data_IF_796111888670
#
_entry.id   IF_796111888670
#
_cell.length_a   1.000
_cell.length_b   1.000
_cell.length_c   1.000
_cell.angle_alpha   90.00
_cell.angle_beta   90.00
_cell.angle_gamma   90.00
#
_symmetry.space_group_name_H-M   'P 1'
#
loop_
_entity.id
_entity.type
_entity.pdbx_description
1 polymer ?
#
# COMPACT_ATOMS: atom_id res chain seq x y z
N UNK A 1 -1.60 3.35 21.84
CA UNK A 1 -2.78 3.57 20.94
C UNK A 1 -3.12 2.53 20.13
N UNK A 2 -3.81 1.66 19.69
CA UNK A 2 -3.81 0.58 18.87
C UNK A 2 -3.81 1.01 17.00
N UNK A 3 -4.18 1.96 16.86
CA UNK A 3 -3.74 2.75 15.63
C UNK A 3 -2.61 2.82 15.50
N UNK A 4 -1.31 2.75 15.86
CA UNK A 4 0.21 3.19 16.22
C UNK A 4 0.81 1.77 15.55
N UNK A 5 0.11 0.29 15.40
CA UNK A 5 0.27 -0.71 14.52
C UNK A 5 0.11 -0.45 13.65
N UNK A 6 -0.66 0.45 12.67
CA UNK A 6 -0.97 0.34 11.41
C UNK A 6 -0.18 1.52 10.61
N UNK A 7 0.79 1.91 11.23
CA UNK A 7 2.09 2.92 10.60
C UNK A 7 3.18 2.19 10.55
N UNK A 8 3.84 2.88 9.15
CA UNK A 8 5.16 2.11 8.56
C UNK A 8 6.07 2.74 9.42
N UNK A 9 6.94 1.98 9.55
CA UNK A 9 8.52 2.82 10.24
C UNK A 9 9.12 3.69 8.85
N UNK A 10 9.03 3.46 7.60
CA UNK A 10 9.27 3.93 6.66
C UNK A 10 8.36 3.82 5.80
N UNK A 11 7.97 5.12 4.98
CA UNK A 11 6.85 5.46 4.40
C UNK A 11 7.49 4.88 3.01
N UNK A 12 6.64 4.50 2.40
CA UNK A 12 6.41 4.22 1.10
C UNK A 12 6.27 4.92 -0.22
N UNK A 13 7.09 5.72 -1.04
CA UNK A 13 7.06 6.43 -1.64
C UNK A 13 6.24 6.00 -3.51
N UNK A 14 5.34 6.32 -3.94
CA UNK A 14 4.67 6.32 -4.76
C UNK A 14 4.19 7.09 -6.02
N UNK A 15 5.28 7.09 -7.25
CA UNK A 15 5.14 8.14 -8.14
C UNK A 15 4.05 7.70 -9.34
N UNK A 16 3.25 8.13 -8.95
CA UNK A 16 1.94 8.16 -10.22
C UNK A 16 2.23 8.97 -10.91
N UNK A 17 1.82 8.41 -12.57
CA UNK A 17 2.49 9.55 -13.55
C UNK A 17 1.82 10.91 -13.99
N UNK A 18 0.89 10.81 -13.34
CA UNK A 18 0.41 12.23 -13.44
C UNK A 18 0.63 13.08 -12.01
N UNK A 19 1.50 13.23 -11.30
CA UNK A 19 2.13 13.60 -9.88
C UNK A 19 3.29 13.97 -10.51
N UNK A 20 3.93 15.31 -9.91
CA UNK A 20 5.55 15.47 -9.99
C UNK A 20 6.23 15.21 -9.21
N UNK A 21 5.34 14.63 -7.84
CA UNK A 21 6.08 14.29 -6.45
C UNK A 21 5.65 12.73 -6.20
N UNK A 22 6.51 12.35 -5.53
CA UNK A 22 5.89 11.06 -5.08
C UNK A 22 4.96 11.36 -3.92
N UNK A 23 3.99 10.75 -3.52
CA UNK A 23 3.05 10.28 -2.53
C UNK A 23 3.27 9.49 -1.49
N UNK A 24 4.15 10.08 -0.36
CA UNK A 24 3.90 8.98 0.40
C UNK A 24 2.88 8.45 1.18
N UNK A 25 2.99 7.05 1.79
CA UNK A 25 1.80 6.20 1.95
C UNK A 25 2.52 6.02 3.18
N UNK A 26 2.26 6.50 4.67
CA UNK A 26 2.42 6.09 5.68
C UNK A 26 1.76 4.93 6.20
N UNK A 27 1.18 4.83 6.05
CA UNK A 27 0.01 3.62 7.11
C UNK A 27 -0.39 2.69 6.28
N UNK A 28 -0.75 1.41 6.91
CA UNK A 28 -1.79 0.60 6.38
C UNK A 28 -3.25 0.89 5.35
N UNK A 29 -3.93 2.43 6.50
CA UNK A 29 -5.21 2.71 6.34
C UNK A 29 -5.19 3.50 4.85
N UNK A 30 -4.07 4.18 4.98
CA UNK A 30 -3.59 4.39 3.77
C UNK A 30 -3.27 3.82 2.22
N UNK A 31 -3.01 2.99 2.56
CA UNK A 31 -2.63 1.90 1.31
C UNK A 31 -3.72 1.58 0.69
N UNK A 32 -4.78 0.72 1.89
CA UNK A 32 -6.16 0.35 1.13
C UNK A 32 -6.83 1.56 0.62
N UNK A 33 -7.05 2.32 0.68
CA UNK A 33 -7.66 3.56 0.40
C UNK A 33 -7.02 4.05 -0.81
N UNK A 34 -5.57 4.13 -1.17
CA UNK A 34 -5.10 4.40 -2.57
C UNK A 34 -5.18 2.89 -3.60
N UNK A 35 -4.93 1.31 -2.60
CA UNK A 35 -5.24 0.73 -3.58
C UNK A 35 -7.02 0.43 -4.17
N UNK A 36 -8.23 0.83 -3.33
CA UNK A 36 -9.24 0.96 -3.50
C UNK A 36 -9.60 2.14 -4.31
N UNK A 37 -9.30 3.17 -3.90
CA UNK A 37 -10.00 4.28 -4.41
C UNK A 37 -8.98 4.79 -5.30
N UNK A 38 -7.92 4.98 -5.17
CA UNK A 38 -7.18 5.85 -5.99
C UNK A 38 -6.28 5.35 -7.01
N UNK A 39 -6.33 4.01 -7.12
CA UNK A 39 -5.38 2.93 -7.89
C UNK A 39 -5.47 3.28 -9.44
N UNK A 40 -4.44 3.89 -10.37
CA UNK A 40 -4.38 4.08 -11.84
C UNK A 40 -4.46 2.74 -12.55
N UNK A 41 -6.06 2.59 -13.16
CA UNK A 41 -5.26 1.63 -14.09
C UNK A 41 -6.17 0.05 -13.23
N UNK A 42 -5.86 -0.82 -13.92
CA UNK A 42 -6.56 -2.13 -13.63
C UNK A 42 -5.91 -2.86 -12.26
N UNK A 43 -7.07 -3.44 -11.45
CA UNK A 43 -7.30 -4.24 -10.49
C UNK A 43 -6.64 -5.53 -10.94
N UNK A 44 -5.06 -5.76 -10.85
CA UNK A 44 -4.78 -6.99 -11.05
C UNK A 44 -5.14 -8.15 -9.92
N UNK A 45 -4.01 -9.34 -9.80
CA UNK A 45 -4.40 -9.90 -8.60
C UNK A 45 -3.47 -9.73 -7.21
N UNK A 46 -2.14 -9.15 -7.80
CA UNK A 46 -1.47 -8.78 -6.82
C UNK A 46 -1.60 -7.37 -6.20
N UNK A 47 -3.12 -6.78 -6.92
CA UNK A 47 -3.70 -5.37 -6.52
C UNK A 47 -4.43 -5.83 -5.22
N UNK A 48 -5.30 -6.97 -5.61
CA UNK A 48 -6.76 -7.68 -4.62
C UNK A 48 -5.84 -8.55 -3.40
N UNK A 49 -4.63 -8.90 -3.68
CA UNK A 49 -3.35 -9.34 -2.73
C UNK A 49 -3.28 -8.51 -1.54
N UNK A 50 -2.69 -7.68 -2.06
CA UNK A 50 -2.55 -6.17 -1.37
C UNK A 50 -3.50 -5.88 -0.12
N UNK A 51 -4.25 -5.81 -1.34
CA UNK A 51 -5.94 -5.11 -0.30
C UNK A 51 -6.56 -6.48 0.84
N UNK A 52 -6.00 -7.62 0.68
CA UNK A 52 -6.25 -8.58 1.69
C UNK A 52 -5.21 -8.49 2.63
N UNK A 53 -4.07 -8.34 1.84
CA UNK A 53 -3.14 -8.44 3.01
C UNK A 53 -3.21 -7.39 4.19
N UNK A 54 -3.57 -6.08 3.44
CA UNK A 54 -3.75 -4.51 4.34
C UNK A 54 -4.73 -4.89 5.20
N UNK A 55 -5.93 -5.54 4.49
CA UNK A 55 -7.08 -5.56 5.62
C UNK A 55 -7.09 -6.52 6.56
N UNK A 56 -5.71 -7.62 6.52
CA UNK A 56 -5.54 -8.62 7.48
C UNK A 56 -5.12 -7.96 8.31
N UNK A 57 -4.57 -7.10 8.36
CA UNK A 57 -3.44 -6.11 8.84
C UNK A 57 -4.33 -5.46 10.16
N UNK A 58 -5.59 -4.70 9.49
CA UNK A 58 -6.33 -4.14 10.04
C UNK A 58 -7.12 -4.67 10.86
N UNK A 59 -7.18 -6.16 10.82
CA UNK A 59 -8.27 -7.11 11.19
C UNK A 59 -7.06 -7.72 12.78
N UNK A 60 -5.91 -7.29 12.83
CA UNK A 60 -5.20 -8.04 13.07
C UNK A 60 -4.14 -9.61 13.16
N UNK A 61 -4.31 -10.35 12.15
CA UNK A 61 -4.25 -11.25 11.21
C UNK A 61 -3.17 -11.40 10.53
N UNK A 62 -2.67 -10.23 10.16
CA UNK A 62 -0.94 -10.23 9.20
C UNK A 62 -0.36 -9.54 9.98
N UNK A 63 1.25 -8.78 10.23
CA UNK A 63 1.67 -8.14 10.88
C UNK A 63 1.98 -6.81 9.56
N UNK A 64 2.08 -5.58 9.95
CA UNK A 64 2.49 -4.31 9.16
C UNK A 64 3.50 -4.58 8.32
N UNK A 65 4.65 -5.28 8.34
CA UNK A 65 5.76 -5.50 7.17
C UNK A 65 4.83 -6.49 6.04
N UNK A 66 3.80 -7.07 6.69
CA UNK A 66 3.37 -8.46 5.45
C UNK A 66 2.53 -7.55 4.53
N UNK A 67 1.59 -6.54 5.01
CA UNK A 67 0.78 -5.68 4.42
C UNK A 67 1.91 -4.58 3.40
N UNK A 68 2.89 -3.73 4.13
CA UNK A 68 3.73 -3.59 3.53
C UNK A 68 4.39 -3.90 2.17
N UNK A 69 4.81 -5.25 2.41
CA UNK A 69 5.48 -5.80 1.31
C UNK A 69 4.45 -6.19 0.30
N UNK A 70 3.28 -6.52 0.68
CA UNK A 70 2.15 -6.83 -0.67
C UNK A 70 1.86 -5.89 -1.36
N UNK A 71 1.94 -4.47 -0.27
CA UNK A 71 1.84 -3.01 -1.39
C UNK A 71 2.41 -2.82 -2.20
N UNK A 72 3.77 -2.65 -1.50
CA UNK A 72 4.82 -2.57 -2.15
C UNK A 72 5.25 -3.44 -4.10
N UNK A 73 4.65 -5.07 -3.73
CA UNK A 73 4.57 -6.02 -4.81
C UNK A 73 3.47 -5.53 -5.72
N UNK A 74 2.84 -4.87 -5.11
CA UNK A 74 1.46 -4.58 -6.09
C UNK A 74 1.75 -3.70 -7.12
N UNK A 75 2.18 -2.32 -6.61
CA UNK A 75 3.16 -1.25 -7.27
C UNK A 75 3.81 -1.35 -8.12
N UNK A 76 4.65 -2.75 -7.80
CA UNK A 76 5.97 -2.93 -8.84
C UNK A 76 5.59 -3.36 -9.86
N UNK A 77 4.47 -4.75 -9.69
CA UNK A 77 3.69 -5.23 -10.59
C UNK A 77 2.87 -4.49 -11.82
N UNK A 78 2.52 -3.16 -11.12
CA UNK A 78 1.90 -2.14 -11.95
C UNK A 78 2.62 -1.40 -13.17
N UNK A 79 3.98 -1.61 -12.73
CA UNK A 79 5.02 -0.30 -13.37
C UNK A 79 5.21 0.97 -12.70
N UNK A 80 4.64 1.02 -11.19
CA UNK A 80 4.15 2.22 -10.73
C UNK A 80 6.17 2.30 -10.11
N UNK A 81 6.87 4.06 -10.36
CA UNK A 81 7.67 3.64 -9.47
C UNK A 81 7.62 4.16 -7.89
N UNK A 82 8.50 3.20 -7.55
CA UNK A 82 8.13 3.31 -5.86
C UNK A 82 9.47 3.03 -4.95
N UNK A 83 9.45 3.88 -3.85
CA UNK A 83 11.09 3.90 -2.93
C UNK A 83 10.36 3.95 -1.90
N UNK A 84 11.06 2.58 -1.28
CA UNK A 84 10.43 1.89 0.64
C UNK A 84 11.85 2.04 1.21
#
# INVERSE_FOLDING_TARGET
MAWNRLLWRTPVLVNVQDTPEPEPILAVDQAVEFLLKRWPGRKTNAVWQAVNACSGCIHGQVGPTVAREAFIAAVKDAGIRVEA
#
